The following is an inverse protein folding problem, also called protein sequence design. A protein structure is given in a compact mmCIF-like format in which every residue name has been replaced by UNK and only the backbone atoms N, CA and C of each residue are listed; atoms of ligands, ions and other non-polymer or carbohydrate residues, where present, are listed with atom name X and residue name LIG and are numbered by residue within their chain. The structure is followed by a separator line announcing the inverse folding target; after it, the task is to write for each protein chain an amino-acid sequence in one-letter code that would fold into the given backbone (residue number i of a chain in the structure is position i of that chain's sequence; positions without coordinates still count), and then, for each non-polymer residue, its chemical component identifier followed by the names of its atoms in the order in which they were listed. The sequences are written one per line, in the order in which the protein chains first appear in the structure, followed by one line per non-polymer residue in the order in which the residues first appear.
data_IF_467708530812
#
_entry.id   IF_467708530812
#
_cell.length_a   1.000
_cell.length_b   1.000
_cell.length_c   1.000
_cell.angle_alpha   90.00
_cell.angle_beta   90.00
_cell.angle_gamma   90.00
#
_symmetry.space_group_name_H-M   'P 1'
#
loop_
_entity.id
_entity.type
_entity.pdbx_description
1 polymer ?
#
# COMPACT_ATOMS: atom_id res chain seq x y z
N UNK A 1 -55.75 -34.43 2.13
CA UNK A 1 -54.74 -33.96 3.32
C UNK A 1 -53.42 -33.80 2.92
N UNK A 2 -52.92 -32.29 2.19
CA UNK A 2 -51.46 -32.33 1.99
C UNK A 2 -51.28 -32.37 2.97
N UNK A 3 -49.97 -33.01 3.11
CA UNK A 3 -48.84 -32.89 4.37
C UNK A 3 -47.75 -31.70 4.33
N UNK A 4 -47.98 -30.99 5.18
CA UNK A 4 -47.10 -29.91 5.25
C UNK A 4 -45.39 -29.96 4.80
N UNK A 5 -44.53 -29.60 4.04
CA UNK A 5 -43.60 -29.90 3.98
C UNK A 5 -42.38 -29.85 5.33
N UNK A 6 -41.78 -31.12 5.18
CA UNK A 6 -41.23 -30.96 6.60
C UNK A 6 -39.94 -30.09 6.99
N UNK A 7 -40.11 -29.04 7.52
CA UNK A 7 -38.71 -28.31 7.90
C UNK A 7 -37.75 -28.55 7.88
N UNK A 8 -36.62 -28.56 6.53
CA UNK A 8 -35.38 -29.29 6.89
C UNK A 8 -34.91 -28.47 7.57
N UNK A 9 -34.13 -29.58 8.97
CA UNK A 9 -33.69 -28.87 9.86
C UNK A 9 -32.11 -28.72 9.54
N UNK A 10 -32.01 -27.49 9.82
CA UNK A 10 -30.45 -26.76 9.01
C UNK A 10 -29.46 -27.76 9.83
N UNK A 11 -28.37 -28.70 8.94
CA UNK A 11 -27.24 -29.60 10.07
C UNK A 11 -26.63 -28.18 10.10
N UNK A 12 -26.45 -28.54 11.80
CA UNK A 12 -25.74 -27.52 12.27
C UNK A 12 -24.07 -27.32 11.75
N UNK A 13 -23.35 -26.08 11.46
CA UNK A 13 -22.03 -25.98 10.31
C UNK A 13 -20.97 -26.29 11.72
N UNK A 14 -20.36 -27.23 10.50
CA UNK A 14 -18.68 -27.45 11.09
C UNK A 14 -17.93 -26.09 11.70
N UNK A 15 -16.76 -26.91 12.24
CA UNK A 15 -16.05 -25.21 12.43
C UNK A 15 -15.11 -24.56 10.98
N UNK A 16 -14.83 -25.43 10.23
CA UNK A 16 -14.49 -25.27 8.96
C UNK A 16 -15.21 -24.10 8.38
N UNK A 17 -16.48 -24.63 8.01
CA UNK A 17 -17.82 -23.80 7.75
C UNK A 17 -17.87 -22.42 8.34
N UNK A 18 -17.61 -22.51 9.68
CA UNK A 18 -18.01 -20.65 10.47
C UNK A 18 -16.67 -20.19 10.07
N UNK A 19 -15.87 -20.90 9.75
CA UNK A 19 -14.32 -19.46 10.01
C UNK A 19 -14.71 -19.40 8.02
N UNK A 20 -14.68 -20.39 7.56
CA UNK A 20 -14.81 -19.54 5.81
C UNK A 20 -15.70 -18.81 5.92
N UNK A 21 -17.01 -18.57 6.38
CA UNK A 21 -18.30 -18.00 6.77
C UNK A 21 -17.68 -16.78 6.72
N UNK A 22 -17.31 -16.57 8.11
CA UNK A 22 -16.59 -15.32 8.80
C UNK A 22 -15.85 -14.39 8.11
N UNK A 23 -14.86 -15.36 7.49
CA UNK A 23 -14.06 -14.78 6.35
C UNK A 23 -14.54 -14.01 5.15
N UNK A 24 -15.90 -14.78 4.38
CA UNK A 24 -16.57 -14.19 3.73
C UNK A 24 -17.01 -12.91 3.87
N UNK A 25 -17.82 -12.89 5.02
CA UNK A 25 -18.82 -12.11 5.33
C UNK A 25 -18.26 -10.71 5.95
N UNK A 26 -17.14 -10.68 6.38
CA UNK A 26 -15.93 -10.08 7.06
C UNK A 26 -14.85 -9.45 5.61
N UNK A 27 -14.64 -10.22 4.73
CA UNK A 27 -13.47 -10.31 4.12
C UNK A 27 -13.03 -8.59 3.83
N UNK A 28 -13.91 -7.63 3.80
CA UNK A 28 -13.28 -6.19 3.15
C UNK A 28 -13.46 -5.13 4.53
N UNK A 29 -13.23 -5.86 5.55
CA UNK A 29 -13.14 -4.86 7.32
C UNK A 29 -11.53 -5.64 7.68
N UNK A 30 -11.68 -6.74 7.16
CA UNK A 30 -10.58 -7.65 7.26
C UNK A 30 -9.27 -7.36 6.05
N UNK A 31 -9.53 -6.83 4.91
CA UNK A 31 -8.49 -6.56 3.96
C UNK A 31 -8.18 -5.34 4.56
N UNK A 32 -9.08 -4.18 4.79
CA UNK A 32 -8.74 -2.74 4.78
C UNK A 32 -8.26 -2.53 6.27
N UNK A 33 -8.61 -3.46 7.09
CA UNK A 33 -8.08 -3.36 8.75
C UNK A 33 -6.16 -3.94 7.77
N UNK A 34 -5.69 -4.58 7.47
CA UNK A 34 -4.73 -5.52 7.07
C UNK A 34 -3.76 -4.48 6.62
N UNK A 35 -4.30 -3.42 5.28
CA UNK A 35 -3.81 -2.47 4.68
C UNK A 35 -3.50 -0.99 5.58
N UNK A 36 -4.67 -0.83 6.36
CA UNK A 36 -4.40 -0.08 7.05
C UNK A 36 -3.13 0.33 8.45
N UNK A 37 -3.25 -1.08 9.02
CA UNK A 37 -1.89 -1.37 9.90
C UNK A 37 -0.56 -1.41 8.74
N UNK A 38 -0.65 -2.12 7.54
CA UNK A 38 0.25 -2.06 6.62
C UNK A 38 0.80 -0.50 6.26
N UNK A 39 -0.12 0.40 5.79
CA UNK A 39 0.53 1.32 5.62
C UNK A 39 0.85 2.35 6.85
N UNK A 40 0.01 1.99 8.08
CA UNK A 40 -0.32 3.47 9.06
C UNK A 40 1.28 2.95 9.16
N UNK A 41 2.35 1.68 9.88
CA UNK A 41 3.43 1.71 10.43
C UNK A 41 4.57 1.92 10.22
N UNK A 42 5.17 2.04 8.97
CA UNK A 42 6.35 3.16 8.31
C UNK A 42 5.73 4.47 8.16
N UNK A 43 4.58 4.82 7.80
CA UNK A 43 3.82 6.22 8.52
C UNK A 43 4.26 6.25 10.06
N UNK A 44 3.83 5.84 10.83
CA UNK A 44 4.28 5.65 12.31
C UNK A 44 5.66 5.82 12.77
N UNK A 45 6.48 5.24 12.03
CA UNK A 45 8.28 5.02 12.51
C UNK A 45 8.55 6.51 12.71
N UNK A 46 8.52 7.21 11.65
CA UNK A 46 9.21 8.69 12.00
C UNK A 46 8.82 9.70 13.48
N UNK A 47 7.66 9.09 13.47
CA UNK A 47 6.63 9.50 14.59
C UNK A 47 7.36 9.36 15.89
N UNK A 48 7.37 7.85 15.97
CA UNK A 48 8.22 6.82 17.48
C UNK A 48 9.24 7.72 17.36
N UNK A 49 10.13 7.54 16.33
CA UNK A 49 11.75 7.98 16.26
C UNK A 49 11.74 9.62 16.96
N UNK A 50 10.94 10.63 16.10
CA UNK A 50 10.75 11.77 17.27
C UNK A 50 10.61 12.27 18.51
N UNK A 51 9.34 11.31 18.84
CA UNK A 51 9.24 10.88 20.19
C UNK A 51 10.69 10.60 21.51
N UNK A 52 11.64 10.18 20.97
CA UNK A 52 12.56 9.61 21.60
C UNK A 52 12.19 7.99 21.61
N UNK A 53 11.58 7.06 20.78
CA UNK A 53 11.32 5.97 21.26
C UNK A 53 11.70 5.29 19.58
N UNK A 54 13.02 5.15 19.75
CA UNK A 54 13.84 4.44 19.03
C UNK A 54 14.03 2.94 18.11
N UNK A 55 13.81 2.35 19.25
CA UNK A 55 13.92 0.47 19.71
C UNK A 55 12.37 0.50 18.58
N UNK A 56 11.31 0.59 19.21
CA UNK A 56 10.16 0.40 18.07
C UNK A 56 10.02 0.99 16.63
N UNK A 57 10.52 1.68 16.47
CA UNK A 57 10.97 3.01 15.11
C UNK A 57 11.84 2.43 14.46
N UNK A 58 13.05 1.29 14.77
CA UNK A 58 13.83 0.78 14.36
C UNK A 58 13.56 -0.96 13.88
N UNK A 59 12.87 -1.28 14.48
CA UNK A 59 12.05 -2.64 14.42
C UNK A 59 10.89 -2.42 12.93
N UNK A 60 10.12 -1.38 13.47
CA UNK A 60 9.65 -1.23 11.86
C UNK A 60 10.73 -0.67 10.47
N UNK A 61 11.37 -0.17 10.65
CA UNK A 61 12.30 -0.09 9.63
C UNK A 61 13.00 -1.18 9.10
N UNK A 62 13.34 -2.20 9.88
CA UNK A 62 14.00 -3.45 9.84
C UNK A 62 12.73 -4.57 9.16
N UNK A 63 11.39 -4.17 9.59
CA UNK A 63 10.56 -5.01 9.25
C UNK A 63 9.81 -4.55 7.42
N UNK A 64 10.06 -3.78 7.08
CA UNK A 64 9.63 -2.91 6.14
C UNK A 64 11.23 -2.71 4.84
N UNK A 65 11.82 -3.42 5.13
CA UNK A 65 13.30 -3.17 4.63
C UNK A 65 12.77 -4.88 3.16
N UNK A 66 12.15 -5.39 3.48
CA UNK A 66 11.61 -6.33 2.45
C UNK A 66 10.49 -6.05 1.18
N UNK A 67 9.87 -4.43 2.34
CA UNK A 67 9.12 -4.28 1.62
C UNK A 67 9.44 -3.25 0.59
N UNK A 68 10.53 -2.26 0.42
CA UNK A 68 10.86 -1.01 0.40
C UNK A 68 12.38 -0.81 0.34
N UNK A 69 13.04 -0.06 -0.46
CA UNK A 69 14.35 0.22 -0.54
C UNK A 69 14.91 1.49 0.73
N UNK A 70 13.80 1.83 1.15
CA UNK A 70 14.07 3.00 2.25
C UNK A 70 15.24 4.00 1.50
N UNK A 71 14.81 4.71 0.89
CA UNK A 71 16.33 5.59 0.25
C UNK A 71 15.30 6.92 0.74
N UNK A 72 16.49 7.79 1.44
CA UNK A 72 15.92 8.99 1.82
C UNK A 72 15.20 9.93 0.99
N UNK A 73 15.80 10.65 -0.06
CA UNK A 73 15.11 10.83 -1.63
C UNK A 73 13.73 11.04 -2.21
N UNK A 74 13.26 9.34 -1.29
CA UNK A 74 12.26 9.03 -2.04
C UNK A 74 11.00 8.88 -0.43
N UNK A 75 11.29 9.44 0.45
CA UNK A 75 10.60 9.34 1.68
C UNK A 75 9.91 10.77 1.88
N UNK A 76 9.33 10.83 2.83
CA UNK A 76 8.35 11.74 3.73
C UNK A 76 9.63 11.80 4.89
N UNK A 77 9.47 12.99 4.82
CA UNK A 77 10.46 13.43 6.63
C UNK A 77 9.22 14.22 7.77
N UNK A 78 9.52 13.80 8.95
CA UNK A 78 8.94 13.96 10.03
C UNK A 78 9.69 15.06 11.01
N UNK A 79 9.77 15.68 11.81
CA UNK A 79 10.92 17.04 12.34
C UNK A 79 11.54 17.37 11.92
N UNK A 80 11.67 17.58 10.68
CA UNK A 80 12.80 18.76 9.90
C UNK A 80 12.00 19.57 9.47
N UNK A 81 13.15 20.93 8.81
CA UNK A 81 12.56 21.67 7.97
C UNK A 81 11.45 21.30 6.92
N UNK A 82 11.55 20.40 6.04
CA UNK A 82 10.98 19.98 4.76
C UNK A 82 10.59 19.03 4.78
N UNK A 83 9.23 18.21 4.74
CA UNK A 83 8.82 17.14 4.40
C UNK A 83 9.77 16.31 3.20
N UNK A 84 10.36 16.51 2.30
CA UNK A 84 10.76 15.45 1.22
C UNK A 84 12.13 16.46 0.79
N UNK A 85 12.98 15.66 0.44
CA UNK A 85 14.45 16.26 0.18
C UNK A 85 15.00 16.06 -1.35
N UNK A 86 15.49 16.48 -1.80
CA UNK A 86 16.21 16.15 -3.27
C UNK A 86 17.93 15.34 -2.51
N UNK A 87 18.03 14.37 -4.07
CA UNK A 87 19.51 13.92 -4.19
C UNK A 87 20.28 14.96 -3.32
N UNK A 88 20.61 16.13 -4.27
CA UNK A 88 22.10 17.21 -3.79
C UNK A 88 21.85 17.25 -1.86
N UNK A 89 20.18 17.93 -1.54
CA UNK A 89 20.52 18.24 -0.07
C UNK A 89 20.69 16.73 0.66
N UNK A 90 20.46 15.13 0.56
CA UNK A 90 20.76 14.57 1.58
C UNK A 90 22.29 13.93 1.02
N UNK A 91 22.81 14.52 -0.17
CA UNK A 91 24.26 13.97 -0.05
C UNK A 91 25.24 15.25 0.57
N UNK A 92 24.31 16.60 0.60
CA UNK A 92 24.98 17.59 1.70
C UNK A 92 25.13 17.34 2.65
N UNK A 93 23.96 16.87 3.77
CA UNK A 93 23.70 16.06 4.74
C UNK A 93 24.50 15.06 4.98
N UNK A 94 24.89 13.90 4.29
CA UNK A 94 25.29 12.54 4.98
C UNK A 94 26.87 12.78 4.16
N UNK A 95 27.13 13.46 3.18
CA UNK A 95 28.69 13.13 2.71
C UNK A 95 28.63 12.12 2.23
N UNK A 96 27.58 11.38 1.40
CA UNK A 96 27.38 10.08 0.96
C UNK A 96 27.47 10.54 -0.61
N UNK A 97 28.30 10.01 -1.57
CA UNK A 97 28.02 10.79 -3.02
C UNK A 97 27.50 9.34 -3.83
N UNK A 98 27.18 8.07 -3.70
CA UNK A 98 26.56 7.26 -4.11
C UNK A 98 25.24 7.43 -3.44
N UNK A 99 23.92 8.18 -3.56
CA UNK A 99 22.88 7.97 -2.70
C UNK A 99 22.42 6.23 -2.42
N UNK A 100 22.91 5.46 -3.62
CA UNK A 100 22.42 3.87 -3.35
C UNK A 100 23.11 3.17 -2.50
N UNK A 101 23.63 3.81 -1.52
CA UNK A 101 24.72 3.42 -0.93
C UNK A 101 23.68 3.76 0.65
N UNK A 102 22.34 4.58 0.24
CA UNK A 102 21.96 4.59 1.49
C UNK A 102 20.68 4.02 1.51
N UNK A 103 20.76 3.01 0.89
CA UNK A 103 19.88 1.69 0.57
C UNK A 103 19.71 1.26 1.88
N UNK A 104 18.63 0.66 2.80
CA UNK A 104 17.84 0.28 4.03
C UNK A 104 18.93 0.69 5.08
N UNK A 105 19.68 2.45 5.08
CA UNK A 105 19.82 3.16 5.87
C UNK A 105 19.17 4.37 6.26
N UNK A 106 18.01 4.13 6.82
CA UNK A 106 17.36 5.55 7.13
C UNK A 106 17.58 6.41 8.16
N UNK A 107 17.27 7.47 7.21
CA UNK A 107 18.07 8.96 8.73
C UNK A 107 17.25 8.97 9.31
N UNK A 108 17.20 8.77 10.84
CA UNK A 108 16.31 9.07 11.84
C UNK A 108 17.25 9.81 12.97
N UNK A 109 16.17 10.89 13.57
CA UNK A 109 16.84 12.04 14.45
C UNK A 109 17.75 12.98 13.79
N UNK A 110 17.94 12.66 12.60
CA UNK A 110 18.77 13.31 11.66
C UNK A 110 18.78 15.19 11.71
N UNK A 111 19.32 15.96 10.86
CA UNK A 111 19.18 17.75 11.01
C UNK A 111 17.96 18.01 10.15
N UNK A 112 17.63 16.75 9.16
CA UNK A 112 16.76 16.78 8.26
C UNK A 112 15.40 15.91 9.44
N UNK A 113 15.22 15.47 10.10
CA UNK A 113 14.14 15.06 10.91
C UNK A 113 14.35 12.89 10.14
N UNK A 114 13.29 12.85 10.60
CA UNK A 114 13.52 11.05 10.71
C UNK A 114 12.53 10.80 8.70
N UNK A 115 13.19 9.60 8.50
CA UNK A 115 12.19 9.76 7.45
C UNK A 115 11.04 8.07 7.56
N UNK A 116 9.88 8.41 6.43
CA UNK A 116 9.22 6.93 6.61
C UNK A 116 9.77 6.04 5.95
N UNK A 117 9.35 4.89 6.51
CA UNK A 117 9.97 3.29 6.27
C UNK A 117 9.12 2.70 4.99
N UNK A 118 8.35 4.16 4.47
CA UNK A 118 7.86 3.83 3.44
C UNK A 118 8.32 4.97 2.35
N UNK A 119 8.52 4.37 0.65
CA UNK A 119 8.56 5.68 0.04
C UNK A 119 7.59 6.45 -0.28
N UNK A 120 7.49 7.03 -1.09
CA UNK A 120 6.18 8.36 -1.52
C UNK A 120 5.31 7.02 -2.35
N UNK A 121 6.05 6.62 -3.27
CA UNK A 121 5.10 6.10 -4.33
C UNK A 121 4.57 4.83 -3.20
N UNK A 122 5.09 3.68 -2.25
CA UNK A 122 4.62 2.62 -1.77
C UNK A 122 3.27 3.26 -0.48
N UNK A 123 3.98 4.57 0.10
CA UNK A 123 2.53 5.17 1.02
C UNK A 123 1.21 5.43 -0.12
N UNK A 124 1.63 6.24 -1.13
CA UNK A 124 0.63 6.40 -1.92
C UNK A 124 -0.51 4.87 -2.75
N UNK A 125 0.31 4.22 -3.10
CA UNK A 125 -0.36 2.86 -3.44
C UNK A 125 -1.20 2.57 -2.14
N UNK A 126 -0.47 2.34 -1.42
CA UNK A 126 -1.20 1.67 -0.11
C UNK A 126 -2.35 2.38 0.65
N UNK A 127 -2.00 3.67 0.94
CA UNK A 127 -3.17 4.47 0.94
C UNK A 127 -4.41 4.77 0.08
N UNK A 128 -3.95 4.71 -0.87
CA UNK A 128 -5.14 4.93 -1.96
C UNK A 128 -5.66 3.45 -2.28
N UNK A 129 -5.04 2.23 -1.78
CA UNK A 129 -6.16 0.88 -1.59
C UNK A 129 -7.13 1.09 -0.45
N UNK A 130 -6.58 1.78 0.26
CA UNK A 130 -7.66 1.41 1.72
C UNK A 130 -8.40 2.55 1.74
N UNK A 131 -8.16 3.75 1.23
CA UNK A 131 -9.54 4.81 0.49
C UNK A 131 -10.16 4.64 -0.13
N UNK A 132 -9.74 3.82 -1.35
CA UNK A 132 -10.78 3.20 -2.48
C UNK A 132 -11.39 1.68 -2.06
N UNK A 133 -10.51 1.16 -0.87
CA UNK A 133 -11.61 -0.10 -0.20
C UNK A 133 -12.41 0.50 0.52
N UNK A 134 -12.37 1.67 1.49
CA UNK A 134 -13.30 2.16 2.16
C UNK A 134 -14.65 2.72 1.72
N UNK A 135 -14.25 3.45 0.40
CA UNK A 135 -15.22 3.63 -0.41
C UNK A 135 -16.56 2.30 -1.15
N UNK A 136 -15.36 1.34 -1.35
CA UNK A 136 -15.90 0.49 -2.12
C UNK A 136 -17.22 0.31 -1.00
N UNK A 137 -16.69 -0.21 0.13
CA UNK A 137 -17.89 -0.52 1.36
C UNK A 137 -19.34 0.61 1.37
N UNK A 138 -18.81 1.40 0.36
CA UNK A 138 -20.26 2.37 -0.02
C UNK A 138 -20.82 2.07 -1.04
N UNK A 139 -20.34 1.67 -1.85
CA UNK A 139 -20.62 1.43 -3.41
C UNK A 139 -20.91 -0.35 -4.17
N UNK A 140 -20.68 -1.31 -3.07
CA UNK A 140 -20.10 -2.38 -3.45
C UNK A 140 -21.74 -3.13 -3.73
N UNK A 141 -22.15 -2.73 -4.25
CA UNK A 141 -23.48 -3.36 -4.39
C UNK A 141 -23.63 -2.66 -5.91
N UNK A 142 -23.19 -1.71 -6.23
CA UNK A 142 -23.53 -0.81 -7.52
C UNK A 142 -22.33 -0.87 -8.94
N UNK A 143 -21.02 -1.09 -7.94
CA UNK A 143 -19.51 -0.58 -8.73
C UNK A 143 -19.48 -2.25 -9.86
N UNK A 144 -19.98 -1.67 -11.11
CA UNK A 144 -19.27 -3.37 -12.00
C UNK A 144 -17.04 -2.75 -11.46
N UNK A 145 -16.98 -3.93 -12.04
CA UNK A 145 -15.59 -4.12 -12.14
C UNK A 145 -14.83 -3.06 -13.35
N UNK A 146 -13.60 -2.79 -13.30
CA UNK A 146 -13.03 -2.10 -14.17
C UNK A 146 -12.56 -2.67 -15.43
N UNK A 147 -12.94 -2.16 -16.29
CA UNK A 147 -12.42 -2.67 -17.95
C UNK A 147 -11.25 -3.24 -17.88
N UNK A 148 -10.54 -4.53 -17.71
CA UNK A 148 -8.76 -4.62 -18.13
C UNK A 148 -8.35 -3.89 -18.76
N UNK A 149 -8.51 -3.61 -19.82
CA UNK A 149 -8.32 -2.36 -20.88
C UNK A 149 -7.90 -1.39 -19.89
N UNK A 150 -8.93 -0.69 -19.43
CA UNK A 150 -8.57 0.77 -18.61
C UNK A 150 -7.73 0.48 -17.58
N UNK A 151 -7.72 -0.45 -16.63
CA UNK A 151 -7.01 -0.90 -15.70
C UNK A 151 -5.59 -0.83 -16.47
N UNK A 152 -4.92 -1.61 -17.50
CA UNK A 152 -3.68 -0.95 -18.08
C UNK A 152 -3.17 -0.05 -18.89
N UNK A 153 -4.44 1.00 -18.98
CA UNK A 153 -4.16 2.47 -19.00
C UNK A 153 -4.07 3.06 -17.77
N UNK A 154 -4.25 2.69 -17.11
CA UNK A 154 -4.03 3.28 -15.23
C UNK A 154 -2.77 3.08 -14.89
N UNK A 155 -1.81 2.02 -15.28
CA UNK A 155 -0.59 1.80 -15.11
C UNK A 155 0.43 2.09 -15.93
N UNK A 156 0.26 3.05 -17.03
CA UNK A 156 1.08 2.91 -18.13
C UNK A 156 1.36 4.51 -17.36
N UNK A 157 1.17 5.72 -16.28
CA UNK A 157 1.96 6.67 -15.80
C UNK A 157 3.14 6.14 -14.94
N UNK A 158 2.66 4.63 -14.49
CA UNK A 158 3.63 4.11 -12.64
C UNK A 158 4.33 3.61 -13.69
N UNK A 159 4.51 2.56 -14.80
CA UNK A 159 5.18 1.95 -15.73
C UNK A 159 6.35 2.96 -15.93
N UNK A 160 5.62 4.00 -17.10
CA UNK A 160 6.59 4.59 -17.50
C UNK A 160 7.67 5.81 -16.99
N UNK A 161 6.63 6.07 -15.67
CA UNK A 161 7.92 6.76 -14.43
C UNK A 161 9.13 6.06 -13.69
N UNK A 162 8.54 4.23 -13.59
CA UNK A 162 9.46 3.51 -12.84
C UNK A 162 10.76 3.23 -14.00
N UNK A 163 10.08 2.68 -15.27
CA UNK A 163 11.15 2.36 -16.29
C UNK A 163 12.26 3.19 -16.91
N UNK A 164 11.47 4.44 -16.87
CA UNK A 164 12.74 5.32 -17.44
C UNK A 164 13.74 5.71 -15.85
N UNK A 165 13.44 5.89 -14.71
CA UNK A 165 14.18 5.73 -13.85
C UNK A 165 15.16 4.46 -13.98
N UNK A 166 14.62 3.20 -13.97
CA UNK A 166 15.35 2.41 -14.43
C UNK A 166 16.75 2.25 -15.31
N UNK A 167 16.15 2.32 -16.30
CA UNK A 167 17.09 2.60 -17.68
C UNK A 167 17.93 3.68 -17.65
N UNK A 168 17.67 5.16 -16.69
CA UNK A 168 18.98 6.00 -16.66
C UNK A 168 19.81 5.20 -15.40
N UNK A 169 19.22 4.44 -14.75
CA UNK A 169 20.35 3.89 -13.62
C UNK A 169 21.42 2.82 -14.32
N UNK A 170 20.88 2.39 -15.79
CA UNK A 170 21.72 0.79 -16.01
C UNK A 170 22.22 1.49 -17.64
N UNK A 171 21.50 2.34 -18.05
CA UNK A 171 22.13 2.92 -19.41
C UNK A 171 23.35 3.78 -19.26
N UNK A 172 24.35 3.97 -19.12
CA UNK A 172 25.21 4.91 -18.68
C UNK A 172 25.71 6.72 -19.64
N UNK A 173 24.42 6.31 -20.69
CA UNK A 173 24.70 7.36 -21.54
C UNK A 173 22.85 7.91 -21.27
N UNK A 174 22.22 7.79 -20.30
CA UNK A 174 21.05 8.34 -20.16
C UNK A 174 21.24 9.18 -19.14
N UNK A 175 20.32 10.60 -19.09
CA UNK A 175 20.60 11.02 -17.82
C UNK A 175 19.75 10.07 -16.68
N UNK A 176 20.20 10.04 -15.30
CA UNK A 176 19.89 9.75 -14.53
C UNK A 176 18.62 10.41 -13.69
N UNK A 177 17.62 10.27 -14.15
CA UNK A 177 16.06 11.43 -13.31
C UNK A 177 15.50 10.02 -12.28
N UNK A 178 15.24 11.39 -11.18
CA UNK A 178 14.44 10.94 -10.26
C UNK A 178 13.48 11.98 -10.70
N UNK A 179 12.40 11.11 -10.01
CA UNK A 179 10.85 11.05 -10.07
C UNK A 179 10.53 12.28 -9.06
N UNK A 180 9.67 12.58 -9.36
CA UNK A 180 9.25 14.02 -7.55
C UNK A 180 8.32 13.25 -7.08
N UNK A 181 8.58 13.47 -5.58
CA UNK A 181 7.05 13.02 -4.92
C UNK A 181 5.63 13.10 -5.34
N UNK A 182 5.55 14.27 -5.94
CA UNK A 182 4.14 14.58 -6.35
C UNK A 182 4.19 13.70 -7.63
N UNK A 183 4.96 13.32 -8.43
CA UNK A 183 4.92 12.01 -9.56
C UNK A 183 4.69 10.72 -9.10
N UNK A 184 5.23 10.46 -8.33
CA UNK A 184 5.55 9.20 -6.93
C UNK A 184 3.95 8.83 -6.72
N UNK A 185 3.51 10.07 -6.16
CA UNK A 185 2.40 9.79 -5.07
C UNK A 185 0.70 9.78 -6.21
N UNK A 186 0.54 10.33 -7.07
CA UNK A 186 -0.42 10.78 -8.30
C UNK A 186 -0.45 8.82 -8.87
N UNK A 187 1.19 8.81 -9.61
CA UNK A 187 1.13 7.67 -10.43
C UNK A 187 0.42 6.55 -8.94
N UNK A 188 1.16 6.61 -8.28
CA UNK A 188 0.98 5.37 -6.94
C UNK A 188 -0.63 5.10 -6.94
N UNK A 189 -1.00 6.34 -6.19
CA UNK A 189 -2.63 6.46 -6.35
C UNK A 189 -3.07 6.04 -7.43
N UNK A 190 -3.17 6.01 -8.41
CA UNK A 190 -4.08 5.72 -9.84
C UNK A 190 -3.99 4.68 -9.79
N UNK A 191 -2.64 3.90 -9.52
CA UNK A 191 -2.42 2.57 -9.26
C UNK A 191 -3.40 1.86 -8.28
N UNK A 192 -3.10 2.47 -7.32
CA UNK A 192 -3.94 2.02 -6.11
C UNK A 192 -5.61 1.47 -5.77
N UNK A 193 -5.75 3.33 -6.33
CA UNK A 193 -7.58 2.93 -7.25
C UNK A 193 -8.03 2.42 -8.03
N UNK A 194 -7.42 2.01 -9.21
CA UNK A 194 -7.74 1.29 -9.89
C UNK A 194 -7.70 -0.29 -9.97
N UNK A 195 -6.49 -0.74 -9.17
CA UNK A 195 -6.32 -1.74 -8.22
C UNK A 195 -7.70 -2.60 -7.56
N UNK A 196 -8.05 -1.67 -6.59
CA UNK A 196 -8.81 -1.81 -6.33
C UNK A 196 -10.49 -1.71 -6.77
N UNK A 197 -10.64 -1.22 -8.22
CA UNK A 197 -12.13 -0.97 -8.54
C UNK A 197 -12.21 -2.29 -9.77
N UNK A 198 -10.48 -2.48 -10.01
CA UNK A 198 -10.59 -3.88 -10.56
C UNK A 198 -11.23 -5.23 -9.91
N UNK A 199 -10.19 -5.38 -8.47
CA UNK A 199 -10.19 -6.56 -8.15
C UNK A 199 -11.26 -6.69 -6.88
N UNK A 200 -11.69 -5.69 -6.42
CA UNK A 200 -12.80 -5.93 -5.40
C UNK A 200 -13.62 -6.50 -5.68
N UNK A 201 -14.43 -5.69 -7.01
CA UNK A 201 -16.13 -6.86 -6.90
C UNK A 201 -15.56 -8.00 -7.53
N UNK A 202 -15.14 -8.56 -8.00
CA UNK A 202 -14.54 -9.83 -8.43
C UNK A 202 -14.66 -10.57 -7.09
N UNK A 203 -13.73 -9.91 -6.08
CA UNK A 203 -13.99 -10.83 -4.61
C UNK A 203 -14.97 -11.03 -3.93
N UNK A 204 -15.66 -9.95 -4.08
CA UNK A 204 -17.30 -9.54 -3.36
C UNK A 204 -18.42 -10.58 -4.09
N UNK A 205 -18.39 -10.53 -5.35
CA UNK A 205 -18.98 -11.74 -6.28
C UNK A 205 -18.62 -13.44 -5.46
N UNK A 206 -17.36 -13.61 -5.67
CA UNK A 206 -16.91 -15.01 -4.94
C UNK A 206 -16.87 -15.18 -3.18
N UNK A 207 -17.18 -13.84 -2.82
CA UNK A 207 -17.65 -13.57 -1.36
C UNK A 207 -18.96 -14.19 -1.16
N UNK A 208 -19.72 -13.44 -1.86
CA UNK A 208 -21.25 -13.95 -2.28
C UNK A 208 -21.42 -15.08 -2.42
N UNK A 209 -20.72 -16.04 -3.31
CA UNK A 209 -21.45 -17.17 -3.49
C UNK A 209 -20.45 -18.46 -2.41
N UNK A 210 -19.56 -17.65 -2.28
CA UNK A 210 -19.64 -18.89 -0.78
C UNK A 210 -20.41 -18.94 0.46
N UNK A 211 -20.86 -16.73 0.20
CA UNK A 211 -22.09 -17.31 1.68
C UNK A 211 -22.98 -18.24 1.30
N UNK A 212 -23.53 -17.55 0.05
CA UNK A 212 -24.90 -18.67 -0.71
C UNK A 212 -24.70 -20.23 -0.76
N UNK A 213 -23.37 -20.91 -0.68
CA UNK A 213 -23.11 -22.56 -0.59
C UNK A 213 -23.36 -22.86 0.72
N UNK A 214 -22.99 -22.14 1.73
CA UNK A 214 -22.31 -22.56 3.06
C UNK A 214 -24.09 -22.25 3.98
N UNK A 215 -25.18 -21.35 3.53
CA UNK A 215 -25.98 -20.71 4.48
C UNK A 215 -27.10 -21.75 3.46
#
# INVERSE_FOLDING_TARGET
QQAAPATALSRPRSFPERVVLFGAEHWLLLANLAVFVFVALPVLAPFLAEAGLERPALWIYSAYRLACHQLPYRSYFIGGPAFDYSVAEIQAVTGVRDPLLLMHRPLVRSVLGSQTAFCHRDIAIYASVLLAGLVFGLVRDRLKPLPFKIFILCLVPIAVDGFTQLLGGIVPFLPVRESTWLLRTVTGALFGVSGVWLAYPYIEQGMRDIRRSIR
#
